data_IF_762959439535
#
_entry.id   IF_762959439535
#
_cell.length_a   1.000
_cell.length_b   1.000
_cell.length_c   1.000
_cell.angle_alpha   90.00
_cell.angle_beta   90.00
_cell.angle_gamma   90.00
#
_symmetry.space_group_name_H-M   'P 1'
#
loop_
_entity.id
_entity.type
_entity.pdbx_description
1 polymer ?
#
# COMPACT_ATOMS: atom_id res chain seq x y z
N UNK A 1 -18.67 23.81 14.60
CA UNK A 1 -18.83 22.98 13.27
C UNK A 1 -18.52 21.54 13.23
N UNK A 2 -18.47 20.53 14.23
CA UNK A 2 -17.94 19.44 14.48
C UNK A 2 -17.42 19.24 13.00
N UNK A 3 -16.32 18.52 12.80
CA UNK A 3 -15.85 17.87 11.76
C UNK A 3 -15.14 16.17 12.32
N UNK A 4 -16.17 14.90 11.86
CA UNK A 4 -15.58 13.42 11.89
C UNK A 4 -14.25 13.53 10.78
N UNK A 5 -13.03 13.72 11.39
CA UNK A 5 -12.26 12.26 10.04
C UNK A 5 -12.13 11.04 10.62
N UNK A 6 -12.99 10.50 9.53
CA UNK A 6 -12.89 8.74 9.77
C UNK A 6 -11.39 8.53 9.01
N UNK A 7 -10.85 8.24 9.69
CA UNK A 7 -9.49 7.43 9.12
C UNK A 7 -9.69 5.92 9.13
N UNK A 8 -9.77 5.42 7.77
CA UNK A 8 -10.06 3.95 7.71
C UNK A 8 -8.47 3.36 7.50
N UNK A 9 -8.91 1.76 7.90
CA UNK A 9 -7.68 1.11 7.47
C UNK A 9 -6.49 1.42 6.66
N UNK A 10 -7.08 1.65 5.55
CA UNK A 10 -6.70 2.02 4.07
C UNK A 10 -6.85 3.34 3.99
N UNK A 11 -6.02 4.03 4.48
CA UNK A 11 -5.63 5.56 3.75
C UNK A 11 -7.09 6.11 3.23
N UNK A 12 -7.63 6.21 3.21
CA UNK A 12 -8.79 7.06 2.88
C UNK A 12 -9.38 7.94 3.51
N UNK A 13 -9.36 8.96 3.36
CA UNK A 13 -10.10 10.54 3.84
C UNK A 13 -11.04 10.34 3.66
N UNK A 14 -12.31 10.21 4.78
CA UNK A 14 -13.97 10.09 3.68
C UNK A 14 -14.16 11.22 5.25
N UNK A 15 -14.35 12.96 4.53
CA UNK A 15 -15.25 13.64 4.95
C UNK A 15 -16.39 13.17 5.01
N UNK A 16 -17.13 13.09 5.68
CA UNK A 16 -18.85 12.98 6.41
C UNK A 16 -19.20 14.39 6.66
N UNK A 17 -20.26 15.37 5.88
CA UNK A 17 -20.99 16.11 6.25
C UNK A 17 -22.21 15.99 5.98
N UNK A 18 -23.39 15.44 7.21
CA UNK A 18 -24.62 15.54 6.68
C UNK A 18 -25.65 16.30 5.78
N UNK A 19 -24.85 17.82 5.83
CA UNK A 19 -25.04 19.03 5.09
C UNK A 19 -24.98 19.12 3.74
N UNK A 20 -23.90 18.36 3.74
CA UNK A 20 -23.57 18.13 2.13
C UNK A 20 -24.24 17.78 1.00
N UNK A 21 -24.67 16.50 1.85
CA UNK A 21 -26.03 15.55 1.04
C UNK A 21 -27.36 16.60 0.20
N UNK A 22 -27.46 18.03 0.93
CA UNK A 22 -28.94 18.49 0.84
C UNK A 22 -28.78 19.78 -0.57
N UNK A 23 -27.02 20.10 -0.88
CA UNK A 23 -26.80 20.81 -1.99
C UNK A 23 -26.22 19.90 -2.76
N UNK A 24 -26.24 18.60 -2.66
CA UNK A 24 -25.58 18.54 -4.50
C UNK A 24 -27.01 17.80 -5.08
N UNK A 25 -26.70 18.36 -6.33
CA UNK A 25 -27.74 18.33 -7.58
C UNK A 25 -27.95 16.63 -7.70
N UNK A 26 -29.13 16.36 -8.51
CA UNK A 26 -29.54 15.07 -8.89
C UNK A 26 -28.57 13.85 -9.44
N UNK A 27 -27.72 14.68 -10.34
CA UNK A 27 -26.89 14.01 -10.82
C UNK A 27 -25.69 13.26 -9.93
N UNK A 28 -25.12 14.40 -8.87
CA UNK A 28 -24.66 13.75 -7.92
C UNK A 28 -24.80 12.61 -6.90
N UNK A 29 -26.08 12.96 -6.44
CA UNK A 29 -27.03 11.61 -5.96
C UNK A 29 -27.37 10.26 -6.41
N UNK A 30 -27.65 10.45 -7.93
CA UNK A 30 -27.65 9.42 -9.04
C UNK A 30 -25.77 8.51 -8.33
N UNK A 31 -25.21 8.84 -8.73
CA UNK A 31 -23.85 8.22 -8.65
C UNK A 31 -23.48 8.00 -6.90
N UNK A 32 -23.66 8.26 -6.10
CA UNK A 32 -24.22 7.67 -4.99
C UNK A 32 -24.86 6.70 -4.22
N UNK A 33 -26.04 6.08 -5.10
CA UNK A 33 -27.27 5.08 -5.31
C UNK A 33 -26.65 4.08 -6.01
N UNK A 34 -26.05 4.62 -6.66
CA UNK A 34 -25.58 3.47 -8.19
C UNK A 34 -24.17 2.71 -6.93
N UNK A 35 -23.44 3.22 -6.11
CA UNK A 35 -22.00 2.61 -5.89
C UNK A 35 -22.29 1.52 -5.05
N UNK A 36 -23.66 1.43 -4.40
CA UNK A 36 -25.15 0.22 -3.19
C UNK A 36 -25.02 -0.99 -4.16
N UNK A 37 -25.36 -0.47 -5.95
CA UNK A 37 -25.97 -1.73 -6.39
C UNK A 37 -24.71 -2.45 -7.39
N UNK A 38 -23.24 -2.57 -7.47
CA UNK A 38 -22.82 -3.24 -7.97
C UNK A 38 -22.16 -3.55 -9.05
N UNK A 39 -22.78 -2.72 -10.20
CA UNK A 39 -22.62 -2.25 -11.64
C UNK A 39 -22.29 -1.28 -12.27
N UNK A 40 -21.16 -0.28 -11.96
CA UNK A 40 -21.16 0.86 -13.13
C UNK A 40 -19.80 0.58 -14.02
N UNK A 41 -20.96 0.90 -14.89
CA UNK A 41 -19.59 1.13 -16.16
C UNK A 41 -19.71 2.86 -15.98
N UNK A 42 -18.23 3.36 -15.28
CA UNK A 42 -18.32 4.62 -14.94
C UNK A 42 -17.55 4.37 -16.33
N UNK A 43 -17.74 5.41 -17.50
CA UNK A 43 -16.59 5.85 -18.90
C UNK A 43 -16.24 6.84 -18.29
N UNK A 44 -14.07 6.77 -18.12
CA UNK A 44 -13.41 7.93 -17.77
C UNK A 44 -13.27 9.23 -18.76
N UNK A 45 -13.76 10.03 -18.07
CA UNK A 45 -14.49 11.19 -19.55
C UNK A 45 -12.88 11.89 -20.16
N UNK A 46 -12.16 10.53 -20.48
CA UNK A 46 -10.92 11.11 -21.73
C UNK A 46 -10.53 9.51 -22.26
N UNK A 47 -11.08 9.71 -23.91
CA UNK A 47 -10.83 8.32 -24.62
C UNK A 47 -9.44 7.66 -24.80
N UNK A 48 -8.42 8.72 -24.38
CA UNK A 48 -7.18 7.48 -24.44
C UNK A 48 -7.27 7.31 -23.01
N UNK A 49 -7.34 7.57 -21.88
CA UNK A 49 -7.39 6.76 -20.53
C UNK A 49 -8.65 5.56 -20.35
N UNK A 50 -9.51 6.08 -20.97
CA UNK A 50 -10.18 4.90 -21.68
C UNK A 50 -10.09 3.61 -22.30
N UNK A 51 -9.35 3.84 -23.01
CA UNK A 51 -8.32 2.54 -24.27
C UNK A 51 -7.44 1.81 -23.09
N UNK A 52 -6.89 2.80 -22.01
CA UNK A 52 -5.84 2.61 -21.30
C UNK A 52 -6.34 0.93 -20.17
N UNK A 53 -7.49 1.58 -19.56
CA UNK A 53 -8.30 0.95 -18.74
C UNK A 53 -8.50 -0.36 -19.44
N UNK A 54 -8.93 -0.51 -20.29
CA UNK A 54 -9.87 -1.29 -21.29
C UNK A 54 -8.81 -2.53 -21.44
N UNK A 55 -7.56 -2.25 -21.65
CA UNK A 55 -6.63 -2.94 -22.00
C UNK A 55 -6.01 -3.69 -20.48
N UNK A 56 -5.95 -2.56 -19.60
CA UNK A 56 -5.89 -3.54 -18.29
C UNK A 56 -6.75 -4.52 -17.94
N UNK A 57 -7.74 -4.03 -18.18
CA UNK A 57 -9.38 -4.89 -17.69
C UNK A 57 -9.26 -6.55 -18.15
N UNK A 58 -8.94 -6.53 -19.84
CA UNK A 58 -8.72 -7.18 -20.39
C UNK A 58 -7.68 -8.32 -20.31
N UNK A 59 -6.37 -7.73 -20.03
CA UNK A 59 -5.22 -8.44 -19.48
C UNK A 59 -5.83 -9.17 -17.89
N UNK A 60 -6.81 -8.68 -17.11
CA UNK A 60 -6.30 -8.54 -15.63
C UNK A 60 -7.81 -9.25 -15.19
N UNK A 61 -8.17 -10.86 -15.55
CA UNK A 61 -9.88 -10.75 -15.49
C UNK A 61 -9.95 -11.29 -14.22
N UNK A 62 -10.83 -11.03 -13.16
CA UNK A 62 -11.24 -10.89 -11.87
C UNK A 62 -10.24 -10.38 -10.83
N UNK A 63 -9.33 -9.88 -11.35
CA UNK A 63 -8.67 -8.65 -10.26
C UNK A 63 -9.00 -7.29 -9.90
N UNK A 64 -10.38 -7.62 -9.46
CA UNK A 64 -11.52 -6.49 -9.10
C UNK A 64 -10.60 -5.38 -8.12
N UNK A 65 -9.84 -5.87 -7.03
CA UNK A 65 -9.22 -4.90 -6.28
C UNK A 65 -8.15 -3.83 -7.24
N UNK A 66 -7.38 -4.69 -8.10
CA UNK A 66 -6.53 -3.84 -8.67
C UNK A 66 -6.99 -2.96 -10.33
N UNK A 67 -7.73 -4.01 -10.78
CA UNK A 67 -9.08 -2.70 -11.50
C UNK A 67 -9.80 -2.00 -10.61
N UNK A 68 -9.80 -1.52 -9.38
CA UNK A 68 -10.45 -0.71 -8.99
C UNK A 68 -9.68 0.37 -8.58
N UNK A 69 -8.63 0.48 -8.74
CA UNK A 69 -7.32 1.25 -8.21
C UNK A 69 -6.93 1.78 -9.36
N UNK A 70 -6.60 0.95 -10.69
CA UNK A 70 -6.13 1.68 -11.64
C UNK A 70 -7.05 2.53 -12.16
N UNK A 71 -8.24 2.61 -12.25
CA UNK A 71 -9.61 3.00 -12.47
C UNK A 71 -9.74 4.59 -11.81
N UNK A 72 -9.41 4.20 -10.35
CA UNK A 72 -9.28 5.80 -9.45
C UNK A 72 -8.23 6.72 -9.82
N UNK A 73 -6.77 6.09 -10.57
CA UNK A 73 -6.10 6.75 -10.39
C UNK A 73 -5.95 7.24 -11.69
N UNK A 74 -6.40 6.68 -12.99
CA UNK A 74 -6.76 6.83 -13.96
C UNK A 74 -7.25 7.83 -14.22
N UNK A 75 -8.56 8.01 -13.73
CA UNK A 75 -9.56 9.51 -13.39
C UNK A 75 -9.19 10.59 -12.71
N UNK A 76 -7.89 10.39 -11.90
CA UNK A 76 -7.40 11.83 -11.37
C UNK A 76 -5.68 12.40 -11.95
N UNK A 77 -5.66 11.14 -12.85
CA UNK A 77 -4.97 11.86 -14.22
C UNK A 77 -5.37 12.61 -15.10
N UNK A 78 -6.55 12.71 -15.27
CA UNK A 78 -7.04 13.41 -16.58
C UNK A 78 -6.76 14.50 -16.56
N UNK A 79 -6.67 15.82 -15.80
CA UNK A 79 -6.21 17.23 -15.68
C UNK A 79 -4.33 16.87 -16.51
N UNK A 80 -4.13 15.98 -16.59
CA UNK A 80 -2.40 15.64 -16.39
C UNK A 80 -2.03 15.34 -17.89
N UNK A 81 -3.10 14.18 -18.28
CA UNK A 81 -2.78 13.89 -19.74
C UNK A 81 -2.84 15.01 -20.87
N UNK A 82 -4.24 16.05 -20.17
CA UNK A 82 -4.71 17.08 -21.11
C UNK A 82 -3.68 17.96 -21.31
N UNK A 83 -2.94 18.40 -20.18
CA UNK A 83 -1.67 19.38 -20.28
C UNK A 83 -0.40 18.81 -21.08
N UNK A 84 -0.39 17.41 -20.76
CA UNK A 84 0.75 16.68 -21.36
C UNK A 84 0.85 16.16 -22.31
N UNK A 85 0.26 16.45 -23.48
CA UNK A 85 0.17 15.50 -24.58
C UNK A 85 1.68 14.39 -25.02
N UNK A 86 2.55 15.01 -24.66
CA UNK A 86 3.69 14.66 -24.37
C UNK A 86 3.88 13.10 -23.91
N UNK A 87 3.74 12.96 -22.47
CA UNK A 87 2.92 11.56 -21.88
C UNK A 87 2.38 10.69 -22.80
N UNK A 88 1.55 10.85 -23.15
CA UNK A 88 0.96 10.10 -24.24
C UNK A 88 1.50 9.66 -24.90
N UNK A 89 2.36 10.60 -25.83
CA UNK A 89 3.09 10.38 -26.94
C UNK A 89 3.94 8.96 -26.68
N UNK A 90 4.37 9.56 -25.76
CA UNK A 90 5.23 8.71 -25.04
C UNK A 90 5.19 7.18 -24.16
N UNK A 91 3.46 7.36 -24.17
CA UNK A 91 2.95 5.85 -23.58
C UNK A 91 3.36 5.72 -22.47
N UNK A 92 3.31 6.65 -21.32
CA UNK A 92 3.52 6.70 -19.90
C UNK A 92 2.77 5.76 -19.17
N UNK A 93 1.58 6.41 -19.73
CA UNK A 93 0.33 5.50 -19.20
C UNK A 93 0.48 4.15 -19.03
N UNK A 94 0.45 3.85 -20.31
CA UNK A 94 0.40 2.62 -20.54
C UNK A 94 1.43 1.70 -19.57
N UNK A 95 2.65 2.06 -19.18
CA UNK A 95 3.78 1.73 -18.27
C UNK A 95 3.43 1.59 -17.37
N UNK A 96 3.43 3.16 -16.37
CA UNK A 96 2.46 3.00 -15.65
C UNK A 96 1.68 1.82 -14.58
N UNK A 97 0.83 1.62 -15.26
CA UNK A 97 -0.50 0.04 -15.13
C UNK A 97 0.01 -0.69 -15.25
N UNK A 98 0.84 -1.14 -16.15
CA UNK A 98 1.78 -2.30 -15.81
C UNK A 98 2.89 -3.02 -15.10
N UNK A 99 2.86 -4.03 -14.02
CA UNK A 99 3.81 -4.08 -12.95
C UNK A 99 5.42 -4.52 -13.84
N UNK A 100 6.53 -4.26 -13.90
CA UNK A 100 7.55 -5.08 -14.44
C UNK A 100 7.76 -6.38 -14.28
N UNK A 101 7.25 -6.87 -12.70
CA UNK A 101 7.67 -8.03 -12.59
C UNK A 101 6.78 -8.85 -11.31
N UNK A 102 5.86 -9.85 -11.74
CA UNK A 102 5.32 -10.72 -10.92
C UNK A 102 5.73 -11.44 -10.14
N UNK A 103 6.20 -11.93 -8.92
CA UNK A 103 6.87 -13.19 -8.48
C UNK A 103 6.31 -14.20 -7.40
N UNK A 104 5.39 -15.25 -7.79
CA UNK A 104 4.23 -15.73 -7.28
C UNK A 104 5.57 -17.77 -6.22
N UNK A 105 5.78 -17.72 -5.50
CA UNK A 105 5.90 -18.90 -5.29
C UNK A 105 5.45 -19.79 -4.02
N UNK A 106 5.80 -21.01 -3.23
CA UNK A 106 4.86 -21.50 -2.54
C UNK A 106 6.07 -21.19 -0.92
N UNK A 107 5.56 -21.76 0.09
CA UNK A 107 5.67 -21.21 1.34
C UNK A 107 5.63 -22.44 1.80
N UNK A 108 6.47 -23.25 1.88
CA UNK A 108 6.02 -24.59 2.98
C UNK A 108 6.90 -24.19 4.54
N UNK A 109 5.49 -24.78 5.72
CA UNK A 109 6.40 -24.67 6.65
C UNK A 109 5.91 -25.63 7.47
N UNK A 110 6.63 -25.96 8.80
CA UNK A 110 5.91 -26.45 9.74
C UNK A 110 5.43 -26.46 10.90
N UNK A 111 4.14 -26.52 11.39
CA UNK A 111 3.22 -26.09 12.49
C UNK A 111 3.66 -26.68 13.74
N UNK A 112 3.73 -25.78 15.15
CA UNK A 112 3.81 -27.29 16.44
C UNK A 112 3.54 -27.75 16.81
N UNK A 113 2.39 -28.69 15.78
CA UNK A 113 2.27 -29.83 16.05
C UNK A 113 3.24 -30.73 14.91
N UNK A 114 3.85 -30.43 14.49
CA UNK A 114 4.42 -31.10 13.14
C UNK A 114 4.09 -31.44 11.81
N UNK A 115 2.95 -31.09 11.82
CA UNK A 115 2.28 -30.58 10.58
C UNK A 115 2.51 -29.70 9.14
N UNK A 116 2.65 -30.57 7.72
CA UNK A 116 3.18 -28.98 7.04
C UNK A 116 1.85 -28.23 6.89
N UNK A 117 2.18 -27.10 6.46
CA UNK A 117 1.34 -26.02 5.58
C UNK A 117 1.91 -25.17 4.68
N UNK A 118 1.42 -25.10 3.86
CA UNK A 118 1.45 -24.74 2.48
C UNK A 118 1.04 -23.19 2.31
N UNK A 119 1.26 -22.04 2.21
CA UNK A 119 0.99 -20.55 2.14
C UNK A 119 1.50 -20.38 0.34
N UNK A 120 1.33 -19.13 0.09
CA UNK A 120 1.55 -18.25 -1.16
C UNK A 120 2.55 -17.05 -0.74
N UNK A 121 3.52 -16.92 -1.57
CA UNK A 121 4.34 -15.66 -1.34
C UNK A 121 3.98 -14.79 -2.39
N UNK A 122 3.96 -13.68 -2.45
CA UNK A 122 3.91 -12.94 -3.58
C UNK A 122 4.99 -11.68 -3.34
N UNK A 123 5.78 -11.25 -4.55
CA UNK A 123 6.56 -9.85 -4.68
C UNK A 123 6.02 -9.27 -6.01
N UNK A 124 5.70 -8.44 -5.83
CA UNK A 124 5.26 -7.82 -7.10
C UNK A 124 6.36 -6.57 -7.51
N UNK A 125 7.29 -5.99 -8.52
CA UNK A 125 8.38 -5.32 -8.16
C UNK A 125 7.67 -4.39 -9.92
N UNK A 126 7.15 -3.45 -9.16
CA UNK A 126 5.78 -2.77 -10.04
C UNK A 126 6.68 -1.89 -10.66
N UNK A 127 7.50 -0.96 -10.46
CA UNK A 127 8.01 0.42 -11.16
C UNK A 127 9.57 0.67 -10.89
N UNK A 128 10.60 0.80 -11.20
CA UNK A 128 11.99 1.10 -10.91
C UNK A 128 12.96 2.18 -11.60
N UNK A 129 11.71 3.10 -12.35
CA UNK A 129 12.01 4.06 -13.44
C UNK A 129 12.76 5.17 -12.59
N UNK A 130 12.39 5.34 -11.14
CA UNK A 130 13.52 6.68 -10.26
C UNK A 130 13.96 6.01 -9.28
N UNK A 131 14.22 4.48 -9.12
CA UNK A 131 15.48 4.21 -8.11
C UNK A 131 14.52 2.16 -7.75
N UNK A 132 15.52 1.80 -6.79
CA UNK A 132 15.22 0.59 -6.50
C UNK A 132 13.74 -0.21 -6.17
N UNK A 133 13.30 -1.39 -6.32
CA UNK A 133 11.83 -1.19 -5.80
C UNK A 133 11.81 -1.32 -4.33
N UNK A 134 10.66 -0.34 -3.65
CA UNK A 134 10.39 -0.03 -2.46
C UNK A 134 8.99 -0.42 -1.47
N UNK A 135 8.68 -1.24 -0.87
CA UNK A 135 7.61 -1.46 -0.42
C UNK A 135 6.90 -2.56 0.70
N UNK A 136 6.52 -2.46 1.51
CA UNK A 136 6.13 -3.73 2.74
C UNK A 136 5.34 -4.84 2.29
N UNK A 137 5.55 -5.97 3.10
CA UNK A 137 5.30 -7.86 2.96
C UNK A 137 3.85 -7.49 4.18
N UNK A 138 2.76 -7.88 3.78
CA UNK A 138 1.97 -8.27 4.04
C UNK A 138 1.97 -9.38 4.58
N UNK A 139 1.26 -10.27 5.77
CA UNK A 139 0.78 -11.24 5.99
C UNK A 139 -0.70 -10.89 6.94
N UNK A 140 -1.41 -11.54 5.77
CA UNK A 140 -2.93 -12.04 6.03
C UNK A 140 -3.73 -12.14 5.37
N UNK A 141 -4.58 -13.56 5.91
CA UNK A 141 -5.89 -14.45 5.15
C UNK A 141 -6.12 -13.72 3.97
N UNK A 142 -6.53 -12.79 3.77
CA UNK A 142 -7.27 -12.30 2.24
C UNK A 142 -6.07 -11.76 0.97
N UNK A 143 -4.60 -11.91 1.33
CA UNK A 143 -3.33 -11.56 0.50
C UNK A 143 -3.95 -12.79 -0.90
N UNK A 144 -3.86 -11.70 -1.92
CA UNK A 144 -4.09 -12.80 -3.13
C UNK A 144 -3.25 -11.34 -3.86
N UNK A 145 -2.93 -12.56 -6.02
CA UNK A 145 -2.30 -11.65 -6.93
C UNK A 145 -2.78 -9.91 -6.67
N UNK A 146 -4.16 -9.89 -6.90
CA UNK A 146 -5.11 -8.60 -7.16
C UNK A 146 -4.33 -7.76 -6.08
N UNK A 147 -4.73 -8.35 -5.22
CA UNK A 147 -4.43 -7.10 -3.88
C UNK A 147 -2.77 -6.95 -3.49
N UNK A 148 -1.94 -7.90 -4.26
CA UNK A 148 -0.42 -7.17 -3.93
C UNK A 148 0.06 -6.29 -5.26
N UNK A 149 -0.78 -6.51 -6.43
CA UNK A 149 -0.72 -5.94 -7.61
C UNK A 149 -1.11 -4.45 -7.35
N UNK A 150 -2.38 -4.35 -6.75
CA UNK A 150 -3.02 -2.83 -6.61
C UNK A 150 -1.97 -1.87 -5.25
N UNK A 151 -1.88 -2.82 -4.30
CA UNK A 151 -1.31 -2.07 -3.68
C UNK A 151 0.01 -2.06 -4.30
N UNK A 152 1.05 -2.79 -4.67
CA UNK A 152 2.33 -2.09 -5.79
C UNK A 152 2.03 -0.66 -6.68
N UNK A 153 1.26 -1.12 -7.13
CA UNK A 153 0.64 0.02 -8.24
C UNK A 153 0.23 1.74 -7.37
N UNK A 154 -0.54 1.09 -6.29
CA UNK A 154 -0.25 2.43 -5.38
C UNK A 154 0.79 3.37 -4.56
N UNK A 155 1.91 2.33 -4.07
CA UNK A 155 3.04 2.48 -3.81
C UNK A 155 4.40 3.32 -4.90
N UNK A 156 4.15 2.86 -6.15
CA UNK A 156 4.44 3.96 -6.85
C UNK A 156 4.59 5.29 -6.59
N UNK A 157 3.11 5.59 -6.90
CA UNK A 157 2.77 7.30 -6.46
C UNK A 157 2.99 7.78 -5.01
N UNK A 158 3.09 6.74 -4.19
CA UNK A 158 3.30 6.88 -2.96
C UNK A 158 5.09 7.40 -2.71
N UNK A 159 5.54 6.50 -3.27
CA UNK A 159 6.77 7.14 -3.08
C UNK A 159 7.66 8.36 -3.65
N UNK A 160 7.43 8.12 -5.23
CA UNK A 160 7.13 9.74 -6.08
C UNK A 160 7.17 10.83 -5.38
N UNK A 161 5.96 11.17 -4.87
CA UNK A 161 5.56 12.27 -3.67
C UNK A 161 6.72 12.57 -2.57
N UNK A 162 7.59 11.30 -1.83
CA UNK A 162 8.63 11.63 -1.36
C UNK A 162 9.75 12.29 -1.46
N UNK A 163 10.15 12.54 -3.34
CA UNK A 163 11.19 13.06 -3.64
C UNK A 163 12.35 12.18 -3.88
N UNK A 164 12.52 10.73 -3.23
CA UNK A 164 13.71 10.16 -2.79
C UNK A 164 13.85 9.80 -4.58
N UNK A 165 14.39 8.59 -4.26
CA UNK A 165 15.11 7.76 -5.94
C UNK A 165 14.36 6.49 -5.31
N UNK A 166 13.41 6.50 -5.04
CA UNK A 166 12.92 5.19 -4.75
C UNK A 166 11.61 4.59 -5.49
N UNK A 167 11.97 3.44 -6.29
CA UNK A 167 10.95 2.94 -6.67
C UNK A 167 9.73 2.41 -5.86
N UNK A 168 8.69 1.64 -6.94
CA UNK A 168 7.57 0.99 -6.06
C UNK A 168 7.25 -0.64 -6.03
N UNK A 169 7.15 -1.19 -5.30
CA UNK A 169 6.93 -2.46 -4.99
C UNK A 169 6.19 -3.19 -3.79
N UNK A 170 5.87 -4.41 -3.70
CA UNK A 170 4.97 -4.57 -2.94
C UNK A 170 5.05 -6.25 -2.87
N UNK A 171 5.13 -6.82 -0.75
CA UNK A 171 4.99 -8.60 -1.67
C UNK A 171 4.19 -8.43 0.16
N UNK A 172 3.50 -9.88 0.05
CA UNK A 172 2.82 -10.73 0.98
C UNK A 172 2.76 -12.22 0.56
N UNK A 173 1.94 -12.55 1.57
CA UNK A 173 1.46 -13.93 1.88
C UNK A 173 -0.21 -14.08 2.19
N UNK A 174 -0.96 -15.04 1.93
CA UNK A 174 -2.16 -15.70 2.94
C UNK A 174 -1.66 -16.17 4.07
N UNK A 175 -0.44 -15.85 4.88
CA UNK A 175 -0.46 -16.40 5.98
C UNK A 175 -0.92 -15.60 7.19
N UNK A 176 -1.61 -16.06 7.93
CA UNK A 176 -1.91 -15.32 9.19
C UNK A 176 -1.16 -15.50 10.82
N UNK A 177 -0.32 -14.62 10.49
CA UNK A 177 0.54 -14.64 11.88
C UNK A 177 -0.84 -14.81 13.11
N UNK A 178 -1.42 -14.22 13.45
CA UNK A 178 -2.74 -14.26 14.78
C UNK A 178 -3.10 -15.42 15.09
N UNK A 179 -3.04 -15.33 16.27
CA UNK A 179 -2.73 -16.81 17.26
C UNK A 179 -1.45 -18.07 16.71
N UNK A 180 -0.65 -17.21 16.13
CA UNK A 180 0.60 -18.31 16.34
C UNK A 180 1.47 -18.05 16.82
N UNK A 181 2.57 -19.23 17.25
CA UNK A 181 3.48 -19.52 17.99
C UNK A 181 4.51 -18.30 17.44
N UNK A 182 5.62 -17.66 18.31
CA UNK A 182 6.72 -17.21 17.87
C UNK A 182 7.57 -18.21 16.58
N UNK A 183 8.03 -19.49 17.54
CA UNK A 183 8.46 -20.62 16.51
C UNK A 183 7.77 -20.96 15.18
N UNK A 184 6.48 -20.83 15.36
CA UNK A 184 5.58 -20.74 13.88
C UNK A 184 5.92 -19.92 12.94
N UNK A 185 5.84 -18.83 13.42
CA UNK A 185 5.62 -16.95 12.11
C UNK A 185 7.38 -17.04 12.28
N UNK A 186 8.50 -17.90 12.87
CA UNK A 186 9.79 -17.86 12.38
C UNK A 186 10.05 -18.70 11.51
N UNK A 187 9.56 -20.27 11.56
CA UNK A 187 9.78 -21.08 10.49
C UNK A 187 9.49 -20.73 8.92
N UNK A 188 7.94 -19.83 9.64
CA UNK A 188 6.96 -19.45 8.34
C UNK A 188 8.05 -18.25 7.01
N UNK A 189 8.37 -17.06 8.40
CA UNK A 189 9.32 -16.05 7.65
C UNK A 189 11.02 -16.56 6.66
N UNK A 190 11.34 -17.51 7.34
CA UNK A 190 12.63 -18.37 7.30
C UNK A 190 12.26 -18.94 6.21
N UNK A 191 10.91 -19.78 5.71
CA UNK A 191 11.01 -20.18 4.31
C UNK A 191 10.62 -19.53 3.13
N UNK A 192 9.58 -18.31 3.69
CA UNK A 192 9.48 -17.07 2.92
C UNK A 192 10.25 -16.35 2.11
N UNK A 193 11.53 -16.19 3.10
CA UNK A 193 12.61 -15.30 2.66
C UNK A 193 13.86 -16.19 2.10
N UNK A 194 13.72 -17.59 1.97
CA UNK A 194 14.34 -18.42 1.18
C UNK A 194 14.18 -18.49 -0.43
N UNK A 195 12.87 -18.11 -0.77
CA UNK A 195 12.46 -18.18 -2.55
C UNK A 195 12.86 -16.44 -2.36
N UNK A 196 12.10 -15.38 -1.24
CA UNK A 196 12.40 -14.16 -1.52
C UNK A 196 13.93 -13.54 -1.72
N UNK A 197 14.69 -13.79 -1.19
CA UNK A 197 16.37 -13.87 -0.75
C UNK A 197 16.58 -14.02 -2.91
N UNK A 198 16.30 -14.31 -3.67
CA UNK A 198 16.46 -15.02 -5.00
C UNK A 198 16.38 -13.17 -5.78
N UNK A 199 15.48 -12.38 -5.13
CA UNK A 199 14.70 -11.52 -6.15
C UNK A 199 15.36 -10.29 -5.92
N UNK A 200 15.61 -9.81 -4.16
CA UNK A 200 15.84 -8.74 -3.36
C UNK A 200 17.23 -8.73 -3.04
N UNK A 201 17.61 -7.03 -2.90
CA UNK A 201 18.53 -6.39 -2.32
C UNK A 201 18.28 -5.45 -2.16
N UNK A 202 20.20 -4.89 -1.12
CA UNK A 202 19.84 -3.13 -0.98
C UNK A 202 19.65 -2.75 -2.44
N UNK A 203 20.32 -2.39 -3.27
CA UNK A 203 20.22 -1.97 -4.37
C UNK A 203 19.18 -2.22 -5.69
N UNK A 204 18.35 -3.31 -5.23
CA UNK A 204 17.39 -3.44 -6.62
C UNK A 204 15.81 -3.75 -5.55
N UNK A 205 15.44 -4.28 -4.61
CA UNK A 205 14.27 -4.31 -4.04
C UNK A 205 14.76 -4.58 -2.96
N UNK A 206 13.72 -3.44 -1.76
CA UNK A 206 13.69 -3.53 -0.41
C UNK A 206 12.75 -3.12 0.27
N UNK A 207 12.36 -4.74 0.78
CA UNK A 207 10.98 -4.74 1.69
C UNK A 207 10.80 -3.99 2.62
N UNK A 208 9.55 -4.10 3.23
CA UNK A 208 9.64 -3.10 4.43
C UNK A 208 8.06 -3.97 5.04
N UNK A 209 7.96 -2.89 6.78
CA UNK A 209 6.97 -3.77 7.26
C UNK A 209 5.44 -3.65 6.83
N UNK A 210 4.30 -3.92 6.51
CA UNK A 210 3.01 -3.49 6.47
C UNK A 210 1.98 -4.81 7.57
N UNK A 211 1.04 -4.79 6.74
CA UNK A 211 -0.30 -5.13 8.41
C UNK A 211 0.44 -6.98 8.40
N UNK A 212 0.47 -6.96 9.47
CA UNK A 212 0.49 -8.21 9.67
C UNK A 212 2.58 -8.83 9.73
N UNK A 213 3.20 -7.41 9.62
CA UNK A 213 4.11 -7.40 9.57
C UNK A 213 4.89 -6.26 10.35
N UNK A 214 5.42 -6.85 11.81
CA UNK A 214 6.20 -5.65 12.50
C UNK A 214 7.88 -6.30 12.48
N UNK A 215 8.15 -5.74 13.63
CA UNK A 215 9.99 -5.66 13.85
C UNK A 215 10.35 -7.18 14.00
N UNK A 216 8.89 -7.62 14.52
CA UNK A 216 9.35 -9.64 14.80
C UNK A 216 9.86 -10.41 13.78
N UNK A 217 8.86 -10.26 12.72
CA UNK A 217 8.87 -10.33 11.04
C UNK A 217 10.19 -10.06 10.63
N UNK A 218 10.36 -8.73 10.54
CA UNK A 218 11.47 -7.94 10.00
C UNK A 218 12.65 -8.91 10.15
N UNK A 219 12.67 -9.41 12.05
CA UNK A 219 13.70 -9.71 12.63
C UNK A 219 14.13 -11.35 11.45
N UNK A 220 13.08 -12.01 11.96
CA UNK A 220 13.11 -13.63 11.45
C UNK A 220 14.08 -13.32 9.70
N UNK A 221 12.94 -12.22 8.67
CA UNK A 221 13.08 -12.43 7.47
C UNK A 221 14.63 -11.91 7.38
N UNK A 222 14.95 -11.03 7.71
CA UNK A 222 16.49 -10.32 8.08
C UNK A 222 17.58 -11.38 8.36
N UNK A 223 17.34 -12.12 9.32
CA UNK A 223 17.95 -13.07 9.87
C UNK A 223 18.36 -14.07 8.86
N UNK A 224 17.31 -14.66 8.36
CA UNK A 224 17.29 -15.88 7.25
C UNK A 224 18.18 -15.44 5.83
N UNK A 225 17.86 -14.19 5.34
CA UNK A 225 18.45 -12.91 4.29
C UNK A 225 19.94 -13.35 4.58
N UNK A 226 20.73 -12.81 5.77
CA UNK A 226 22.26 -12.71 6.34
C UNK A 226 22.53 -13.94 5.86
N UNK A 227 22.28 -15.49 6.71
CA UNK A 227 22.25 -16.42 6.57
C UNK A 227 22.09 -17.33 5.12
N UNK A 228 21.11 -16.81 4.27
CA UNK A 228 21.50 -17.30 2.98
C UNK A 228 22.46 -16.76 2.24
N UNK A 229 22.80 -15.05 1.68
CA UNK A 229 23.32 -14.47 0.86
C UNK A 229 24.99 -14.26 1.79
N UNK A 230 25.14 -14.30 3.14
CA UNK A 230 26.21 -14.15 4.07
C UNK A 230 26.26 -12.30 3.75
N UNK A 231 25.41 -11.48 3.78
CA UNK A 231 25.73 -10.36 3.67
C UNK A 231 24.70 -9.31 5.03
N UNK A 232 25.22 -8.44 5.46
CA UNK A 232 25.23 -7.46 6.63
C UNK A 232 24.69 -6.25 5.53
N UNK A 233 23.25 -6.40 5.11
CA UNK A 233 22.78 -5.00 4.06
C UNK A 233 21.73 -3.98 4.56
N UNK A 234 21.72 -2.85 3.72
CA UNK A 234 20.40 -2.63 3.82
C UNK A 234 18.90 -3.33 3.17
N UNK A 235 19.03 -4.39 2.76
CA UNK A 235 17.99 -5.42 2.10
C UNK A 235 16.11 -5.07 2.89
N UNK A 236 16.03 -4.83 3.99
CA UNK A 236 14.88 -4.89 4.74
C UNK A 236 14.82 -3.36 5.71
N UNK A 237 13.56 -2.46 5.16
CA UNK A 237 13.42 -1.77 6.38
C UNK A 237 12.68 -2.06 7.83
N UNK A 238 12.49 -1.43 8.79
CA UNK A 238 11.55 -2.02 9.64
C UNK A 238 12.70 -2.87 10.72
N UNK A 239 13.80 -2.57 10.32
CA UNK A 239 14.93 -3.50 11.34
C UNK A 239 14.41 -2.84 12.68
N UNK A 240 15.41 -3.42 13.71
CA UNK A 240 15.63 -3.35 15.48
C UNK A 240 16.89 -2.35 15.36
N UNK A 241 17.23 -1.06 15.78
CA UNK A 241 18.00 -0.38 16.36
C UNK A 241 19.06 -1.30 16.29
N UNK A 242 19.48 -2.05 16.91
CA UNK A 242 20.57 -2.78 17.07
C UNK A 242 21.41 -3.48 15.84
N UNK A 243 20.27 -3.49 14.65
CA UNK A 243 20.79 -4.28 13.73
C UNK A 243 20.53 -3.53 12.26
N UNK A 244 20.18 -1.95 12.11
CA UNK A 244 20.84 -1.45 11.00
C UNK A 244 19.39 -0.79 10.75
N UNK A 245 18.26 -0.69 11.83
CA UNK A 245 16.95 -0.16 11.90
C UNK A 245 17.40 1.34 12.19
N UNK A 246 16.34 2.12 12.01
CA UNK A 246 16.31 3.35 12.33
C UNK A 246 15.42 4.41 13.14
N UNK A 247 15.63 5.01 13.65
CA UNK A 247 15.12 5.90 14.76
C UNK A 247 13.46 6.44 14.12
N UNK A 248 12.52 7.29 14.84
CA UNK A 248 11.49 7.60 14.40
C UNK A 248 10.76 6.69 13.82
N UNK A 249 11.16 5.40 12.89
CA UNK A 249 10.22 4.52 12.14
C UNK A 249 8.84 4.39 12.81
N UNK A 250 9.44 4.08 14.10
CA UNK A 250 7.64 3.43 14.60
C UNK A 250 6.34 4.68 14.69
N UNK A 251 6.81 6.25 14.77
CA UNK A 251 6.10 6.87 14.86
C UNK A 251 5.47 7.60 13.89
N UNK A 252 6.39 7.22 12.64
CA UNK A 252 6.78 7.94 11.38
C UNK A 252 5.21 8.13 10.77
N UNK A 253 4.28 6.98 10.72
CA UNK A 253 3.16 7.05 9.74
C UNK A 253 1.95 7.87 10.32
N UNK A 254 2.26 7.64 11.65
CA UNK A 254 1.06 8.29 12.89
C UNK A 254 1.17 9.92 12.59
N UNK A 255 2.50 10.32 12.90
CA UNK A 255 2.99 11.28 12.95
C UNK A 255 2.74 12.10 11.32
N UNK A 256 2.90 11.75 10.63
CA UNK A 256 3.40 12.07 8.87
C UNK A 256 1.80 12.23 8.68
N UNK A 257 0.46 11.58 9.09
CA UNK A 257 -0.51 11.64 8.98
C UNK A 257 -1.14 12.73 9.28
N UNK A 258 -1.01 13.74 10.66
CA UNK A 258 -1.42 14.25 11.35
C UNK A 258 -0.68 15.62 10.77
N UNK A 259 0.98 15.80 10.12
CA UNK A 259 1.15 16.63 9.67
C UNK A 259 0.55 17.08 8.44
N UNK A 260 0.64 16.24 7.87
CA UNK A 260 -0.21 16.52 6.13
C UNK A 260 -1.71 16.47 6.79
N UNK A 261 -2.68 16.27 7.33
CA UNK A 261 -4.10 16.60 7.63
C UNK A 261 -3.71 18.06 8.14
N UNK A 262 -2.76 18.72 9.20
CA UNK A 262 -2.54 19.41 9.83
C UNK A 262 -2.43 21.27 8.28
N UNK A 263 -1.32 20.45 7.61
CA UNK A 263 -1.58 21.21 6.73
C UNK A 263 -2.42 21.52 5.04
N UNK A 264 -3.52 20.23 4.97
CA UNK A 264 -4.26 20.47 4.26
C UNK A 264 -5.49 20.79 5.21
N UNK A 265 -5.98 20.55 5.95
CA UNK A 265 -6.74 22.03 7.18
C UNK A 265 -6.59 23.26 6.79
N UNK A 266 -4.84 23.64 6.94
CA UNK A 266 -4.32 24.96 6.91
C UNK A 266 -5.04 25.71 5.41
N UNK A 267 -4.68 24.60 4.10
CA UNK A 267 -4.49 25.22 2.74
C UNK A 267 -6.00 25.33 2.46
N UNK A 268 -7.18 24.29 2.97
CA UNK A 268 -8.57 23.99 2.51
C UNK A 268 -8.99 25.27 3.37
N UNK A 269 -8.96 25.88 4.58
CA UNK A 269 -9.54 26.53 5.48
C UNK A 269 -9.34 27.57 6.67
N UNK A 270 -7.89 27.15 6.02
CA UNK A 270 -7.02 28.27 6.89
C UNK A 270 -7.22 28.61 8.73
N UNK A 271 -7.15 26.96 9.01
CA UNK A 271 -7.84 26.71 10.60
C UNK A 271 -6.64 25.25 10.84
N UNK A 272 -6.71 25.61 12.01
CA UNK A 272 -5.52 24.57 12.56
C UNK A 272 -6.00 22.87 13.25
N UNK A 273 -5.54 22.24 13.65
CA UNK A 273 -6.68 21.34 14.67
C UNK A 273 -6.81 22.42 16.03
N UNK A 274 -6.31 22.99 16.56
CA UNK A 274 -6.83 23.48 17.58
C UNK A 274 -8.25 23.24 17.90
N UNK A 275 -8.79 23.14 19.18
CA UNK A 275 -10.35 23.16 19.58
C UNK A 275 -11.87 21.82 18.40
N UNK A 276 -10.81 21.35 17.29
CA UNK A 276 -11.14 20.02 16.96
C UNK A 276 -11.35 18.57 17.70
N UNK A 277 -12.21 18.29 17.02
CA UNK A 277 -12.35 17.02 17.62
C UNK A 277 -12.21 15.97 16.61
N UNK A 278 -10.91 15.23 16.67
CA UNK A 278 -10.56 14.39 15.84
C UNK A 278 -11.09 12.54 16.45
N UNK A 279 -11.14 11.92 15.27
CA UNK A 279 -11.49 10.22 15.59
C UNK A 279 -10.52 9.54 14.79
N UNK A 280 -10.33 8.55 15.26
CA UNK A 280 -9.12 7.44 14.87
C UNK A 280 -10.11 6.23 15.40
N UNK A 281 -10.22 5.19 13.98
CA UNK A 281 -10.57 4.22 14.28
C UNK A 281 -9.41 2.84 13.95
N UNK A 282 -9.05 2.27 14.83
CA UNK A 282 -8.22 1.07 14.95
C UNK A 282 -7.54 1.25 16.63
N UNK A 283 -6.46 0.35 16.52
CA UNK A 283 -5.40 0.42 17.88
C UNK A 283 -4.40 -0.13 17.70
N UNK A 284 -4.02 -0.34 16.37
CA UNK A 284 -2.67 -0.37 15.88
C UNK A 284 -1.59 0.55 16.00
N UNK A 285 -0.60 0.34 15.61
CA UNK A 285 0.78 1.76 15.16
C UNK A 285 0.57 2.59 15.10
N UNK A 286 -0.12 2.49 13.74
CA UNK A 286 -0.82 3.98 13.18
C UNK A 286 -1.60 4.28 14.10
N UNK A 287 -2.62 4.27 14.67
CA UNK A 287 -3.53 4.66 15.46
C UNK A 287 -3.01 5.42 16.51
N UNK A 288 -2.32 4.44 17.42
CA UNK A 288 -1.35 4.99 18.74
C UNK A 288 -0.98 6.30 18.30
N UNK A 289 0.04 6.20 17.41
CA UNK A 289 0.99 7.84 17.09
C UNK A 289 0.28 8.58 16.72
N UNK A 290 -0.89 8.09 15.62
CA UNK A 290 -1.80 9.57 15.03
C UNK A 290 -2.47 10.09 16.35
N UNK A 291 -2.84 9.31 17.47
CA UNK A 291 -3.61 10.17 18.60
C UNK A 291 -2.78 10.12 19.65
N UNK A 292 -1.50 10.42 19.85
CA UNK A 292 -0.55 10.86 20.31
C UNK A 292 -0.45 12.26 19.85
N UNK A 293 0.21 12.26 18.76
CA UNK A 293 0.62 13.67 17.96
C UNK A 293 -0.74 14.60 17.46
N UNK A 294 -2.11 14.04 17.25
CA UNK A 294 -3.16 14.84 17.65
C UNK A 294 -3.33 15.78 18.58
N UNK A 295 -2.86 14.66 19.92
CA UNK A 295 -3.37 15.52 21.00
C UNK A 295 -2.32 16.53 21.39
N UNK A 296 -1.07 16.36 21.24
CA UNK A 296 0.10 17.50 21.66
C UNK A 296 -0.23 18.69 20.52
#
# INVERSE_FOLDING_TARGET
>A
MKFCILLLANCKIVCYNKKVMCGMSKKSRAQIIIYKMGVLIMALNNAYLESVYEKVEKRNPGEKEFLQAVYEVLESLIPVVEKRPDLVEAGIIDRIVEPERQIIFRVPWVDDNGKVQVNRGFRVQFNSAIGPYKGGIRLHPSVCASVIKFLGFEQIFKNSLTGLPIGGGKGGSDFDPKGKSDGEVMRFCQSFMTELCKHIGADTDVPAGDIGTGAREIGYMFGQYKRIRNEFTGVLTGKGLSYGGSLARTEATGYGLCYYTSEMIKCMKNETFAGKTVVISGSGNVAIYATQKATE
#
